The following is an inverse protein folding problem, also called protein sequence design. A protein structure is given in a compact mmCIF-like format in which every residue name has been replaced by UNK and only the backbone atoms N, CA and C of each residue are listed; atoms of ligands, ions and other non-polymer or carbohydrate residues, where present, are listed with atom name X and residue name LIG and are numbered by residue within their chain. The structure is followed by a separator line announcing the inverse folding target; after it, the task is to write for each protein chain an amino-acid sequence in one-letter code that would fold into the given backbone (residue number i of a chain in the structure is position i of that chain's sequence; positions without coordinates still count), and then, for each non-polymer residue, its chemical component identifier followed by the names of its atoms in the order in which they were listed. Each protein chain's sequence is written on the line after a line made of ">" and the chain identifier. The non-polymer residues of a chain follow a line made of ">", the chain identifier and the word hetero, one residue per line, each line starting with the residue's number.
data_IF_383509997044
#
_entry.id   IF_383509997044
#
_cell.length_a   1.000
_cell.length_b   1.000
_cell.length_c   1.000
_cell.angle_alpha   90.00
_cell.angle_beta   90.00
_cell.angle_gamma   90.00
#
_symmetry.space_group_name_H-M   'P 1'
#
loop_
_entity.id
_entity.type
_entity.pdbx_description
1 polymer ?
#
# COMPACT_ATOMS: atom_id res chain seq x y z
N UNK A 1 -3.77 0.03 -0.15
CA UNK A 1 -5.07 -1.05 0.03
C UNK A 1 -5.06 -2.06 -0.25
N UNK A 2 -5.56 -3.03 1.09
CA UNK A 2 -5.38 -4.47 1.66
C UNK A 2 -6.86 -4.95 1.58
N UNK A 3 -7.45 -5.87 0.63
CA UNK A 3 -8.53 -6.35 0.96
C UNK A 3 -9.42 -6.96 1.85
N UNK A 4 -10.66 -6.89 2.70
CA UNK A 4 -10.94 -7.48 3.73
C UNK A 4 -10.47 -8.61 3.95
N UNK A 5 -10.20 -9.39 5.05
CA UNK A 5 -9.25 -10.46 5.27
C UNK A 5 -10.13 -11.98 4.89
N UNK A 6 -11.93 -11.64 4.78
CA UNK A 6 -13.19 -12.56 4.41
C UNK A 6 -12.41 -13.16 2.97
N UNK A 7 -12.30 -12.33 2.21
CA UNK A 7 -11.90 -12.85 1.00
C UNK A 7 -13.35 -12.63 -0.19
N UNK A 8 -14.75 -12.09 0.14
CA UNK A 8 -15.87 -11.71 0.01
C UNK A 8 -16.15 -10.67 -0.58
N UNK A 9 -15.23 -9.61 0.05
CA UNK A 9 -15.50 -8.19 -1.04
C UNK A 9 -14.18 -7.74 -1.60
N UNK A 10 -13.17 -8.55 -2.07
CA UNK A 10 -11.82 -8.28 -2.75
C UNK A 10 -12.34 -7.32 -4.17
N UNK A 11 -13.19 -6.92 -4.54
CA UNK A 11 -13.61 -6.09 -5.66
C UNK A 11 -14.22 -4.90 -4.91
N UNK A 12 -14.13 -3.98 -5.29
CA UNK A 12 -15.22 -3.01 -5.00
C UNK A 12 -15.35 -1.55 -6.17
N UNK A 13 -16.06 -0.97 -6.10
CA UNK A 13 -16.61 0.66 -7.36
C UNK A 13 -16.63 1.07 -6.21
N UNK A 14 -15.27 2.35 -6.10
CA UNK A 14 -15.54 3.48 -6.00
C UNK A 14 -15.23 4.73 -6.76
N UNK A 15 -16.31 5.92 -6.90
CA UNK A 15 -16.44 7.01 -7.44
C UNK A 15 -16.49 6.66 -9.34
N UNK A 16 -17.02 5.26 -9.52
CA UNK A 16 -16.30 5.25 -10.77
C UNK A 16 -15.24 3.73 -11.13
N UNK A 17 -14.30 3.97 -10.29
CA UNK A 17 -13.63 3.17 -10.56
C UNK A 17 -13.33 1.59 -10.10
N UNK A 18 -13.10 0.59 -10.40
CA UNK A 18 -12.89 -0.53 -9.72
C UNK A 18 -11.98 -1.30 -9.61
N UNK A 19 -11.86 -1.39 -8.01
CA UNK A 19 -10.50 -2.02 -7.61
C UNK A 19 -10.82 -3.06 -7.27
N UNK A 20 -9.67 -4.14 -7.44
CA UNK A 20 -9.69 -5.33 -7.27
C UNK A 20 -8.26 -6.09 -6.77
N UNK A 21 -8.26 -6.77 -5.99
CA UNK A 21 -7.21 -7.12 -5.00
C UNK A 21 -7.05 -8.44 -4.96
N UNK A 22 -6.45 -9.34 -4.63
CA UNK A 22 -5.91 -10.60 -4.01
C UNK A 22 -5.75 -10.42 -2.75
N UNK A 23 -6.23 -11.56 -1.88
CA UNK A 23 -6.11 -11.62 -0.34
C UNK A 23 -4.87 -11.67 -0.31
N UNK A 24 -4.29 -10.72 0.83
CA UNK A 24 -2.60 -10.59 0.99
C UNK A 24 -2.14 -9.74 0.41
N UNK A 25 -2.71 -9.07 -0.87
CA UNK A 25 -1.68 -8.37 -2.34
C UNK A 25 -2.16 -6.68 -1.19
N UNK A 26 -1.51 -5.67 -2.10
CA UNK A 26 -2.09 -4.55 -1.45
C UNK A 26 -1.91 -3.71 -3.03
N UNK A 27 -3.36 -2.86 -3.11
CA UNK A 27 -3.56 -2.13 -4.50
C UNK A 27 -3.05 -0.24 -3.85
N UNK A 28 -2.83 0.63 -4.94
CA UNK A 28 -2.77 1.48 -4.81
C UNK A 28 -3.94 2.35 -5.26
N UNK A 29 -4.41 3.59 -4.53
CA UNK A 29 -5.64 3.69 -4.41
C UNK A 29 -5.52 5.10 -4.07
N UNK A 30 -6.15 6.45 -4.55
CA UNK A 30 -6.23 7.64 -3.99
C UNK A 30 -7.04 7.80 -2.90
N UNK A 31 -5.99 8.87 -2.06
CA UNK A 31 -6.97 9.46 -0.94
C UNK A 31 -8.43 9.59 -0.49
N UNK A 32 -8.90 9.88 -2.02
CA UNK A 32 -10.52 9.92 -1.80
C UNK A 32 -11.26 8.90 -2.47
N UNK A 33 -10.54 8.01 -2.60
CA UNK A 33 -11.42 6.55 -2.80
C UNK A 33 -11.56 6.01 -1.32
N UNK A 34 -9.90 6.12 -1.06
CA UNK A 34 -9.25 5.35 0.24
C UNK A 34 -10.72 5.30 1.69
N UNK A 35 -10.95 6.62 1.73
CA UNK A 35 -11.98 6.60 2.98
C UNK A 35 -12.99 5.89 2.55
N UNK A 36 -13.49 5.61 1.51
CA UNK A 36 -14.86 5.10 0.99
C UNK A 36 -14.23 3.44 1.34
N UNK A 37 -13.30 3.27 0.64
CA UNK A 37 -12.76 1.33 0.85
C UNK A 37 -12.56 1.36 1.82
N UNK A 38 -12.24 2.14 3.00
CA UNK A 38 -11.85 1.80 4.38
C UNK A 38 -13.07 1.96 4.99
N UNK A 39 -14.38 2.04 5.22
CA UNK A 39 -15.44 2.38 5.85
C UNK A 39 -15.84 0.72 4.82
N UNK A 40 -15.63 0.36 3.82
CA UNK A 40 -16.17 -0.78 3.41
C UNK A 40 -14.84 -2.33 3.86
N UNK A 41 -14.41 -2.00 5.01
CA UNK A 41 -13.45 -2.76 5.27
C UNK A 41 -12.15 -3.34 4.83
N UNK A 42 -11.78 -2.58 3.69
CA UNK A 42 -10.59 -2.48 3.31
C UNK A 42 -9.32 -2.05 4.16
N UNK A 43 -8.14 -1.91 4.61
CA UNK A 43 -7.04 -1.92 5.38
C UNK A 43 -6.25 -0.91 4.04
N UNK A 44 -6.00 0.43 5.05
CA UNK A 44 -4.96 1.35 4.37
C UNK A 44 -3.71 0.86 4.97
N UNK A 45 -2.79 0.24 4.40
CA UNK A 45 -1.35 -0.38 4.99
C UNK A 45 -0.09 0.91 4.17
N UNK A 46 -0.74 1.64 4.30
CA UNK A 46 0.54 2.61 3.79
C UNK A 46 -0.36 3.98 3.05
N UNK A 47 0.01 5.17 3.69
CA UNK A 47 -0.70 6.27 3.31
C UNK A 47 0.32 6.66 2.05
N UNK A 48 1.39 6.24 1.81
CA UNK A 48 2.38 6.75 0.82
C UNK A 48 2.62 5.30 -0.34
N UNK A 49 2.46 5.41 -1.60
CA UNK A 49 2.88 4.36 -2.46
C UNK A 49 3.01 4.90 -4.12
N UNK A 50 3.49 4.08 -4.81
CA UNK A 50 4.35 4.27 -5.97
C UNK A 50 5.40 3.54 -6.41
N UNK A 51 6.03 3.74 -7.73
CA UNK A 51 7.23 3.24 -8.53
C UNK A 51 8.24 3.73 -7.48
N UNK A 52 9.18 2.70 -7.55
CA UNK A 52 10.59 3.28 -6.85
C UNK A 52 11.10 4.41 -6.93
N UNK A 53 10.86 5.34 -8.09
CA UNK A 53 12.14 6.73 -8.58
C UNK A 53 10.49 7.56 -7.57
N UNK A 54 9.32 7.33 -7.32
CA UNK A 54 8.78 7.85 -6.26
C UNK A 54 8.76 7.91 -4.67
N UNK A 55 9.81 6.82 -4.35
CA UNK A 55 10.18 7.09 -2.81
C UNK A 55 10.30 8.34 -2.12
N UNK A 56 9.91 8.43 -1.13
CA UNK A 56 10.16 9.72 -0.47
C UNK A 56 11.95 9.94 -0.46
N UNK A 57 12.36 11.24 -1.12
CA UNK A 57 13.83 11.27 -0.94
C UNK A 57 13.78 11.74 1.07
N UNK A 58 13.16 12.42 1.50
CA UNK A 58 13.79 12.46 3.11
C UNK A 58 12.47 12.05 3.98
N UNK A 59 12.40 10.60 3.80
CA UNK A 59 11.62 9.92 4.45
C UNK A 59 11.45 10.60 6.30
N UNK A 60 10.92 10.23 7.05
CA UNK A 60 10.99 10.25 8.48
C UNK A 60 11.58 8.74 8.94
N UNK A 61 12.45 8.30 9.80
CA UNK A 61 12.35 6.78 10.39
C UNK A 61 11.49 6.03 11.02
N UNK A 62 10.92 5.35 10.10
CA UNK A 62 9.90 3.99 10.37
C UNK A 62 9.17 4.59 9.47
N UNK A 63 9.37 5.68 7.95
CA UNK A 63 7.84 5.98 7.52
C UNK A 63 7.67 4.27 6.44
N UNK A 64 6.74 4.64 6.16
CA UNK A 64 6.06 3.19 5.21
C UNK A 64 5.98 3.61 4.09
N UNK A 65 6.33 2.64 2.95
CA UNK A 65 5.94 3.04 1.54
C UNK A 65 5.50 1.84 0.94
N UNK A 66 4.43 2.13 -0.05
CA UNK A 66 4.55 1.02 -0.84
C UNK A 66 5.33 1.21 -1.87
N UNK A 67 6.15 0.10 -2.39
CA UNK A 67 6.72 0.08 -3.85
C UNK A 67 6.22 -1.04 -5.21
N UNK A 68 5.48 -0.07 -5.73
CA UNK A 68 4.72 -0.71 -7.16
C UNK A 68 5.90 -1.07 -7.99
N UNK A 69 6.90 -0.66 -7.70
CA UNK A 69 7.64 -1.49 -9.03
C UNK A 69 8.53 -2.98 -8.64
N UNK A 70 8.64 -2.81 -7.29
CA UNK A 70 9.04 -4.19 -6.45
C UNK A 70 7.44 -5.13 -6.08
N UNK A 71 6.35 -4.73 -5.96
CA UNK A 71 5.53 -4.47 -5.30
C UNK A 71 5.49 -5.49 -3.96
N UNK A 72 6.21 -4.46 -3.06
CA UNK A 72 6.80 -4.68 -2.01
C UNK A 72 6.63 -3.45 -0.75
N UNK A 73 5.88 -4.24 0.60
CA UNK A 73 6.12 -3.05 1.12
C UNK A 73 7.19 -2.52 2.14
N UNK A 74 8.10 -1.37 1.95
CA UNK A 74 9.08 -1.10 2.63
C UNK A 74 9.06 0.02 3.58
N UNK A 75 10.30 0.03 4.72
CA UNK A 75 10.16 0.86 5.82
C UNK A 75 11.40 1.28 5.50
N UNK A 76 11.58 2.66 5.80
CA UNK A 76 12.58 3.22 6.22
C UNK A 76 13.59 3.16 7.51
N UNK A 77 14.57 2.70 7.73
CA UNK A 77 15.37 2.53 8.88
C UNK A 77 16.25 3.69 9.11
N UNK A 78 16.25 4.86 8.69
CA UNK A 78 16.82 6.01 9.01
C UNK A 78 18.00 6.36 7.97
N UNK A 79 18.79 5.05 7.17
CA UNK A 79 19.73 4.78 6.45
C UNK A 79 19.03 4.35 4.96
N UNK A 80 18.44 3.92 4.93
CA UNK A 80 18.09 2.75 3.53
C UNK A 80 16.26 2.56 3.67
N UNK A 81 15.94 1.95 2.52
CA UNK A 81 14.64 1.42 2.56
C UNK A 81 15.12 -0.15 2.67
N UNK A 82 14.39 -0.43 3.57
CA UNK A 82 14.27 -1.88 3.65
C UNK A 82 12.48 -2.97 3.71
N UNK A 83 12.48 -4.21 2.76
CA UNK A 83 11.56 -4.80 2.88
C UNK A 83 11.09 -5.17 4.02
N UNK A 84 10.00 -5.26 4.69
CA UNK A 84 9.12 -5.81 6.07
C UNK A 84 9.38 -7.01 5.85
N UNK A 85 9.18 -7.99 4.84
CA UNK A 85 9.05 -9.36 4.66
C UNK A 85 10.16 -9.97 4.86
N UNK A 86 11.73 -9.30 4.67
CA UNK A 86 12.78 -9.55 4.60
C UNK A 86 13.72 -9.38 5.23
N UNK A 87 13.48 -7.73 5.61
CA UNK A 87 14.97 -7.04 6.31
C UNK A 87 15.71 -6.76 5.66
N UNK A 88 16.04 -6.71 4.12
CA UNK A 88 17.16 -6.79 3.20
C UNK A 88 16.48 -5.15 2.95
N UNK A 89 17.73 -4.48 2.50
CA UNK A 89 17.76 -3.40 1.27
C UNK A 89 17.55 -3.51 0.03
N UNK A 90 16.75 -2.58 0.21
CA UNK A 90 16.05 -2.30 -1.51
C UNK A 90 15.88 -1.44 -1.99
#
# INVERSE_FOLDING_TARGET
>A
MMPPGSGLKNTIMVNGRTYTCALGSMIDVPDADAYVMTANGWVDTTRLSGPTANRPATPNVNAKFHDTTLNVLIVWDGVNWRSIATGGVV
#
